data_IF_026011495362
#
_entry.id   IF_026011495362
#
_cell.length_a   1.000
_cell.length_b   1.000
_cell.length_c   1.000
_cell.angle_alpha   90.00
_cell.angle_beta   90.00
_cell.angle_gamma   90.00
#
_symmetry.space_group_name_H-M   'P 1'
#
loop_
_entity.id
_entity.type
_entity.pdbx_description
1 polymer ?
#
# COMPACT_ATOMS: atom_id res chain seq x y z
N UNK A 1 -30.94 -39.10 -6.52
CA UNK A 1 -28.78 -38.71 -6.86
C UNK A 1 -28.74 -37.01 -6.15
N UNK A 2 -28.19 -36.96 -5.63
CA UNK A 2 -27.62 -35.92 -4.91
C UNK A 2 -26.36 -35.06 -5.89
N UNK A 3 -26.74 -33.91 -6.42
CA UNK A 3 -25.88 -33.11 -7.08
C UNK A 3 -25.51 -31.97 -6.13
N UNK A 4 -24.38 -32.35 -5.72
CA UNK A 4 -23.59 -31.55 -4.77
C UNK A 4 -22.48 -30.63 -5.31
N UNK A 5 -23.08 -29.82 -5.77
CA UNK A 5 -21.93 -28.83 -7.17
C UNK A 5 -21.16 -27.76 -5.64
N UNK A 6 -20.17 -28.66 -5.53
CA UNK A 6 -19.31 -27.05 -4.11
C UNK A 6 -19.28 -26.05 -4.98
N UNK A 7 -19.75 -24.97 -4.46
CA UNK A 7 -18.96 -23.69 -4.27
C UNK A 7 -17.23 -23.36 -3.56
N UNK A 8 -16.40 -23.46 -4.68
CA UNK A 8 -15.06 -23.51 -4.04
C UNK A 8 -14.12 -22.56 -4.82
N UNK A 9 -14.85 -21.46 -5.26
CA UNK A 9 -14.32 -20.49 -5.92
C UNK A 9 -14.24 -19.36 -5.27
N UNK A 10 -15.06 -18.96 -4.09
CA UNK A 10 -14.88 -18.20 -3.35
C UNK A 10 -13.48 -17.45 -2.24
N UNK A 11 -13.07 -18.70 -1.66
CA UNK A 11 -11.93 -18.69 -0.63
C UNK A 11 -10.82 -17.92 -0.88
N UNK A 12 -10.40 -18.31 -2.20
CA UNK A 12 -9.04 -17.81 -3.00
C UNK A 12 -8.95 -16.62 -3.25
N UNK A 13 -10.08 -15.67 -3.06
CA UNK A 13 -10.44 -14.27 -3.67
C UNK A 13 -10.82 -13.91 -2.39
N UNK A 14 -11.17 -13.61 -1.12
CA UNK A 14 -10.72 -13.33 0.23
C UNK A 14 -9.61 -13.20 0.67
N UNK A 15 -9.28 -14.59 0.87
CA UNK A 15 -7.69 -14.68 1.35
C UNK A 15 -6.47 -12.85 0.75
N UNK A 16 -6.61 -13.42 -0.67
CA UNK A 16 -5.95 -12.33 -1.46
C UNK A 16 -6.38 -10.70 -1.47
N UNK A 17 -7.84 -10.64 -1.41
CA UNK A 17 -7.98 -9.61 -0.64
C UNK A 17 -7.81 -9.06 0.62
N UNK A 18 -7.96 -10.03 1.60
CA UNK A 18 -7.39 -9.31 3.24
C UNK A 18 -5.97 -9.40 3.31
N UNK A 19 -5.20 -9.99 2.49
CA UNK A 19 -3.57 -9.72 3.00
C UNK A 19 -3.70 -8.61 2.09
N UNK A 20 -3.76 -8.10 1.00
CA UNK A 20 -3.94 -6.88 -0.08
C UNK A 20 -4.52 -5.43 0.99
N UNK A 21 -5.37 -5.38 1.82
CA UNK A 21 -5.68 -4.87 2.53
C UNK A 21 -5.01 -4.84 4.12
N UNK A 22 -4.88 -6.11 4.59
CA UNK A 22 -3.64 -6.22 5.98
C UNK A 22 -2.25 -5.44 5.17
N UNK A 23 -1.72 -5.51 3.79
CA UNK A 23 -0.25 -5.04 3.63
C UNK A 23 -0.54 -3.38 3.09
N UNK A 24 -2.18 -3.16 2.93
CA UNK A 24 -2.08 -1.64 2.78
C UNK A 24 -2.01 -0.84 3.90
N UNK A 25 -2.43 -1.86 4.96
CA UNK A 25 -2.21 -1.24 6.35
C UNK A 25 -0.55 -0.61 6.49
N UNK A 26 -0.08 -2.15 6.80
CA UNK A 26 1.24 -1.59 7.65
C UNK A 26 1.79 -0.70 6.62
N UNK A 27 1.57 -0.34 5.21
CA UNK A 27 2.55 0.30 4.49
C UNK A 27 2.23 1.54 4.41
N UNK A 28 0.57 1.61 5.07
CA UNK A 28 0.09 3.27 5.22
C UNK A 28 1.09 3.31 6.87
N UNK A 29 1.13 2.85 7.19
CA UNK A 29 1.36 3.31 8.70
C UNK A 29 3.66 3.49 8.64
N UNK A 30 3.93 2.53 8.15
CA UNK A 30 5.57 2.71 7.44
C UNK A 30 5.66 4.03 7.00
N UNK A 31 4.78 4.70 5.76
CA UNK A 31 4.72 5.52 5.12
C UNK A 31 4.65 6.85 5.89
N UNK A 32 3.28 7.08 6.86
CA UNK A 32 3.54 7.91 7.50
C UNK A 32 4.56 8.28 8.67
N UNK A 33 4.80 7.10 9.22
CA UNK A 33 6.16 7.41 10.07
C UNK A 33 7.41 7.73 9.11
N UNK A 34 7.39 7.30 7.87
CA UNK A 34 8.47 7.88 7.20
C UNK A 34 8.50 9.44 6.30
N UNK A 35 7.40 9.70 6.97
CA UNK A 35 7.23 11.51 6.70
C UNK A 35 8.22 12.41 7.49
N UNK A 36 8.92 13.60 6.55
CA UNK A 36 9.29 14.53 7.41
C UNK A 36 9.08 15.09 8.66
N UNK A 37 9.98 15.06 9.72
CA UNK A 37 9.45 15.39 10.80
C UNK A 37 9.41 16.88 10.81
N UNK A 38 8.43 17.67 10.60
CA UNK A 38 8.40 19.26 10.43
C UNK A 38 7.23 19.17 11.68
N UNK A 39 7.50 20.90 12.38
CA UNK A 39 6.44 20.86 13.49
C UNK A 39 5.22 21.50 12.81
N UNK A 40 4.21 21.10 13.16
CA UNK A 40 2.80 21.53 12.35
C UNK A 40 2.97 20.66 11.42
N UNK A 41 3.16 19.87 10.82
CA UNK A 41 2.99 18.57 9.69
C UNK A 41 1.46 18.11 9.87
N UNK A 42 0.22 18.23 9.75
CA UNK A 42 -0.85 17.01 9.66
C UNK A 42 -0.88 16.73 8.67
N UNK A 43 -1.46 14.99 8.75
CA UNK A 43 -1.97 14.17 8.23
C UNK A 43 -3.03 14.49 7.56
N UNK A 44 -3.82 14.60 6.56
CA UNK A 44 -4.91 14.90 6.09
C UNK A 44 -5.66 13.27 5.09
N UNK A 45 -4.67 12.67 4.95
CA UNK A 45 -5.13 11.31 3.89
C UNK A 45 -4.22 10.85 4.01
N UNK A 46 -4.74 8.97 4.39
CA UNK A 46 -3.49 7.98 3.22
C UNK A 46 -4.24 7.24 2.83
N UNK A 47 -3.84 6.83 1.15
CA UNK A 47 -4.45 6.09 0.48
C UNK A 47 -3.71 4.67 -0.25
N UNK A 48 -3.80 4.34 -0.56
CA UNK A 48 -2.98 2.54 -1.36
C UNK A 48 -3.18 3.04 -2.83
N UNK A 49 -2.26 2.99 -3.81
CA UNK A 49 -2.95 3.22 -4.91
C UNK A 49 -2.27 2.03 -6.51
N UNK A 50 -2.72 1.28 -6.98
CA UNK A 50 -1.63 0.54 -7.73
C UNK A 50 -0.45 0.72 -8.53
N UNK A 51 0.51 0.27 -8.63
CA UNK A 51 1.87 0.44 -9.13
C UNK A 51 1.88 0.56 -10.65
N UNK A 52 1.60 1.68 -11.26
CA UNK A 52 1.47 1.76 -12.85
C UNK A 52 2.40 0.12 -13.63
N UNK A 53 1.80 -0.68 -14.28
CA UNK A 53 2.17 -1.64 -15.47
C UNK A 53 3.81 -1.08 -15.84
N UNK A 54 4.17 -0.47 -15.94
CA UNK A 54 5.59 -0.05 -16.97
C UNK A 54 6.47 -0.47 -15.43
N UNK A 55 5.96 -0.26 -14.18
CA UNK A 55 7.03 -0.38 -12.96
C UNK A 55 6.75 -1.90 -12.72
N UNK A 56 5.91 -2.57 -12.68
CA UNK A 56 5.49 -4.03 -12.02
C UNK A 56 6.07 -4.82 -13.19
N UNK A 57 6.79 -4.57 -14.50
CA UNK A 57 7.15 -5.42 -16.07
C UNK A 57 8.53 -5.13 -15.28
N UNK A 58 8.83 -4.30 -15.14
CA UNK A 58 10.20 -5.05 -14.51
C UNK A 58 10.97 -4.56 -13.16
N UNK A 59 9.77 -5.12 -12.24
CA UNK A 59 10.19 -5.46 -10.88
C UNK A 59 10.86 -6.61 -10.55
N UNK A 60 12.04 -7.28 -10.42
CA UNK A 60 11.94 -8.15 -9.70
C UNK A 60 12.55 -9.01 -8.53
N UNK A 61 11.80 -7.55 -7.65
CA UNK A 61 11.14 -8.16 -5.93
C UNK A 61 10.39 -9.43 -5.63
N UNK A 62 10.78 -10.25 -4.60
CA UNK A 62 9.61 -11.65 -4.19
C UNK A 62 8.46 -11.08 -4.62
N UNK A 63 7.64 -9.95 -3.64
CA UNK A 63 6.44 -9.31 -3.15
C UNK A 63 5.85 -8.37 -4.28
N UNK A 64 4.74 -8.38 -4.52
CA UNK A 64 4.20 -6.74 -5.29
C UNK A 64 4.66 -5.46 -4.51
N UNK A 65 4.85 -4.92 -5.24
CA UNK A 65 4.71 -3.16 -4.25
C UNK A 65 3.68 -2.80 -4.24
N UNK A 66 3.18 -1.87 -3.52
CA UNK A 66 2.13 -0.75 -3.83
C UNK A 66 2.72 0.74 -3.42
N UNK A 67 2.11 1.47 -4.04
CA UNK A 67 2.34 2.66 -3.95
C UNK A 67 0.75 3.27 -2.98
N UNK A 68 1.50 4.08 -1.79
CA UNK A 68 0.86 5.42 -0.93
C UNK A 68 0.70 6.25 -1.05
N UNK A 69 0.27 6.98 -1.29
CA UNK A 69 0.24 8.29 -1.46
C UNK A 69 -0.43 9.29 -0.06
N UNK A 70 0.31 10.09 1.17
CA UNK A 70 -0.05 10.76 1.85
C UNK A 70 -0.36 11.91 1.87
N UNK A 71 -1.78 12.76 2.01
CA UNK A 71 -1.68 13.89 1.85
C UNK A 71 -1.24 14.78 2.88
N UNK A 72 -1.18 15.50 3.37
CA UNK A 72 -0.11 16.51 4.39
C UNK A 72 -0.78 18.02 4.17
N UNK A 73 -1.02 18.55 4.98
CA UNK A 73 -0.64 20.32 5.40
C UNK A 73 0.60 20.52 6.30
N UNK A 74 0.57 21.52 5.90
CA UNK A 74 2.28 21.75 6.84
C UNK A 74 2.29 23.53 6.27
N UNK A 75 2.17 24.50 7.26
CA UNK A 75 2.40 25.48 7.07
C UNK A 75 1.27 26.24 6.18
N UNK A 76 0.08 26.07 6.32
CA UNK A 76 -0.95 26.30 5.55
C UNK A 76 -1.16 25.84 4.07
N UNK A 77 0.50 24.64 3.54
CA UNK A 77 0.31 24.02 2.80
C UNK A 77 -0.08 22.85 2.32
N UNK A 78 -0.65 22.56 1.58
CA UNK A 78 -1.30 20.75 0.84
C UNK A 78 0.00 20.59 0.29
N UNK A 79 0.53 19.27 0.58
CA UNK A 79 1.09 18.53 -0.40
C UNK A 79 0.71 17.08 0.09
N UNK A 80 1.32 16.29 -0.70
CA UNK A 80 0.99 14.82 -1.28
C UNK A 80 2.72 14.01 -1.38
N UNK A 81 2.81 13.20 -0.25
CA UNK A 81 4.18 12.59 -0.17
C UNK A 81 4.13 10.98 -0.72
N UNK A 82 4.44 10.85 -1.93
CA UNK A 82 4.34 9.43 -2.37
C UNK A 82 5.16 8.38 -2.49
N UNK A 83 4.88 7.52 -1.49
CA UNK A 83 5.67 5.89 -1.06
C UNK A 83 5.29 4.63 -2.44
N UNK A 84 6.33 4.36 -2.69
CA UNK A 84 6.59 2.82 -3.48
C UNK A 84 6.77 2.06 -1.52
N UNK A 85 5.94 1.00 -1.38
CA UNK A 85 5.98 0.19 0.01
C UNK A 85 5.93 -1.38 -0.63
N UNK A 86 6.89 -2.15 -0.12
CA UNK A 86 6.76 -3.73 -0.55
C UNK A 86 6.95 -4.17 1.15
N UNK A 87 6.56 -5.54 1.22
CA UNK A 87 5.74 -5.99 2.41
C UNK A 87 6.76 -7.50 1.73
N UNK A 88 7.97 -7.45 2.78
CA UNK A 88 8.89 -9.41 3.04
C UNK A 88 8.96 -9.21 4.40
N UNK A 89 8.94 -10.73 4.72
CA UNK A 89 8.76 -11.27 5.39
C UNK A 89 7.94 -10.47 6.48
N UNK A 90 7.03 -10.14 6.16
CA UNK A 90 6.10 -9.44 7.29
C UNK A 90 6.14 -7.87 7.97
N UNK A 91 7.36 -7.53 7.15
CA UNK A 91 8.10 -6.05 7.38
C UNK A 91 7.74 -5.34 6.44
N UNK A 92 7.40 -4.06 6.11
CA UNK A 92 7.47 -2.91 5.03
C UNK A 92 8.39 -2.53 4.99
N UNK A 93 8.34 -2.09 3.80
CA UNK A 93 9.99 -1.10 3.15
C UNK A 93 9.33 -0.33 2.61
N UNK A 94 9.12 1.24 2.75
CA UNK A 94 9.12 1.86 2.41
C UNK A 94 9.87 2.77 1.81
N UNK A 95 9.78 3.61 0.60
CA UNK A 95 10.63 4.41 -0.28
C UNK A 95 10.03 5.54 -0.50
N UNK A 96 10.19 7.25 -0.71
CA UNK A 96 9.85 7.96 -0.98
C UNK A 96 10.20 7.89 -2.77
N UNK A 97 9.09 7.76 -3.32
CA UNK A 97 9.49 8.20 -4.86
C UNK A 97 9.05 9.50 -4.51
N UNK A 98 10.14 10.34 -5.82
CA UNK A 98 10.24 11.35 -6.24
C UNK A 98 9.50 11.51 -7.14
N UNK A 99 8.32 12.12 -7.39
CA UNK A 99 7.61 12.58 -8.95
C UNK A 99 8.58 13.92 -8.97
#
# INVERSE_FOLDING_TARGET
MRNLTILAASAALFVAFSERATAGKTCVASATEALPKLAGLVVKRSRTRPVPPAILDTWKGQSKPVMIDVDIETEGEAQTFSYMCVITQGSAFVQRTMN
#
